data_IF_629350206524
#
_entry.id   IF_629350206524
#
_cell.length_a   1.000
_cell.length_b   1.000
_cell.length_c   1.000
_cell.angle_alpha   90.00
_cell.angle_beta   90.00
_cell.angle_gamma   90.00
#
_symmetry.space_group_name_H-M   'P 1'
#
loop_
_entity.id
_entity.type
_entity.pdbx_description
1 polymer ?
#
# COMPACT_ATOMS: atom_id res chain seq x y z
N UNK A 1 7.60 39.64 -39.10
CA UNK A 1 6.85 39.75 -40.51
C UNK A 1 7.07 41.52 -40.94
N UNK A 2 6.55 41.44 -42.96
CA UNK A 2 7.17 42.29 -43.57
C UNK A 2 5.76 42.77 -43.78
N UNK A 3 5.75 44.43 -43.44
CA UNK A 3 4.49 45.07 -43.76
C UNK A 3 4.64 45.86 -44.37
N UNK A 4 4.01 45.55 -45.91
CA UNK A 4 3.88 46.70 -46.92
C UNK A 4 2.70 47.68 -47.09
N UNK A 5 2.55 49.16 -46.84
CA UNK A 5 1.81 49.82 -47.69
C UNK A 5 1.26 50.05 -49.07
N UNK A 6 -0.04 50.83 -49.04
CA UNK A 6 -0.15 51.15 -50.34
C UNK A 6 0.30 51.81 -51.60
N UNK A 7 2.32 52.45 -50.81
CA UNK A 7 2.83 53.08 -51.63
C UNK A 7 3.61 51.37 -52.38
N UNK A 8 3.99 50.69 -51.94
CA UNK A 8 4.96 49.52 -52.12
C UNK A 8 6.30 49.40 -51.26
N UNK A 9 5.79 50.53 -50.52
CA UNK A 9 6.90 50.35 -49.01
C UNK A 9 7.32 49.29 -47.99
N UNK A 10 8.02 48.76 -47.86
CA UNK A 10 8.32 47.42 -47.24
C UNK A 10 8.73 48.16 -45.75
N UNK A 11 8.68 47.97 -44.57
CA UNK A 11 9.07 47.70 -43.12
C UNK A 11 9.14 46.35 -42.79
N UNK A 12 10.13 45.99 -41.73
CA UNK A 12 10.69 44.63 -41.01
C UNK A 12 10.45 44.34 -39.45
N UNK A 13 9.50 44.40 -39.22
CA UNK A 13 8.91 44.33 -37.55
C UNK A 13 9.66 43.02 -37.26
N UNK A 14 10.56 42.42 -36.59
CA UNK A 14 11.47 41.76 -35.92
C UNK A 14 11.27 41.44 -34.89
N UNK A 15 10.06 40.27 -34.20
CA UNK A 15 9.84 39.88 -33.22
C UNK A 15 10.90 38.81 -32.37
N UNK A 16 11.51 39.08 -31.52
CA UNK A 16 12.23 37.66 -31.19
C UNK A 16 11.32 37.23 -30.11
N UNK A 17 10.82 35.93 -30.71
CA UNK A 17 10.32 34.90 -30.10
C UNK A 17 11.10 34.17 -28.71
N UNK A 18 11.38 34.09 -27.68
CA UNK A 18 11.38 32.93 -26.71
C UNK A 18 10.27 32.00 -26.71
N UNK A 19 10.99 30.90 -27.03
CA UNK A 19 10.43 29.26 -27.29
C UNK A 19 11.06 28.67 -25.46
N UNK A 20 10.43 28.54 -24.86
CA UNK A 20 10.50 28.19 -23.66
C UNK A 20 10.05 27.05 -23.90
N UNK A 21 11.08 25.40 -23.38
CA UNK A 21 11.13 24.21 -23.49
C UNK A 21 9.62 24.22 -22.51
N UNK A 22 8.52 23.52 -22.56
CA UNK A 22 7.33 22.69 -21.98
C UNK A 22 7.90 22.22 -20.97
N UNK A 23 7.83 23.04 -19.93
CA UNK A 23 8.17 21.65 -18.56
C UNK A 23 6.91 20.43 -18.92
N UNK A 24 7.28 19.51 -18.27
CA UNK A 24 5.98 18.36 -17.97
C UNK A 24 6.47 17.96 -16.47
N UNK A 25 5.07 18.39 -15.54
CA UNK A 25 4.96 18.04 -14.04
C UNK A 25 4.88 16.08 -14.10
N UNK A 26 5.77 15.82 -12.90
CA UNK A 26 5.80 14.25 -12.61
C UNK A 26 6.26 14.28 -11.62
N UNK A 27 5.47 13.06 -10.48
CA UNK A 27 7.03 12.51 -9.19
C UNK A 27 6.72 11.35 -9.29
N UNK A 28 7.31 10.68 -8.50
CA UNK A 28 7.47 9.01 -8.11
C UNK A 28 6.80 8.98 -6.23
N UNK A 29 6.49 7.93 -5.88
CA UNK A 29 6.65 7.91 -4.25
C UNK A 29 7.35 6.55 -4.44
N UNK A 30 7.37 6.55 -2.70
CA UNK A 30 8.46 5.23 -2.08
C UNK A 30 7.79 5.37 -0.63
N UNK A 31 7.22 4.24 -0.44
CA UNK A 31 7.13 3.96 1.67
C UNK A 31 8.68 3.75 2.18
N UNK A 32 9.78 4.40 1.77
CA UNK A 32 10.80 4.15 2.46
C UNK A 32 11.65 3.06 2.85
N UNK A 33 11.46 1.78 1.73
CA UNK A 33 11.99 0.58 1.88
C UNK A 33 10.95 0.15 2.93
N UNK A 34 9.96 -0.10 3.40
CA UNK A 34 8.91 -0.49 4.26
C UNK A 34 7.76 -0.63 3.24
N UNK A 35 7.87 -1.34 2.28
CA UNK A 35 6.97 -2.02 1.46
C UNK A 35 7.01 -3.82 1.52
N UNK A 36 7.17 -3.42 3.27
CA UNK A 36 7.15 -5.09 4.01
C UNK A 36 5.52 -5.70 3.32
N UNK A 37 4.90 -5.33 2.55
CA UNK A 37 3.40 -5.67 2.44
C UNK A 37 2.75 -4.77 1.21
N UNK A 38 3.37 -5.17 -0.22
CA UNK A 38 3.06 -4.59 -1.45
C UNK A 38 1.76 -3.80 -1.38
N UNK A 39 1.34 -2.79 -0.80
CA UNK A 39 0.67 -1.61 -0.14
C UNK A 39 1.37 -0.65 0.83
N UNK A 40 0.70 0.80 0.76
CA UNK A 40 0.66 1.34 1.57
C UNK A 40 0.23 1.26 2.81
N UNK A 41 0.64 1.63 3.87
CA UNK A 41 0.20 1.11 5.34
C UNK A 41 -0.76 2.16 6.07
N UNK A 42 -1.69 2.41 6.63
CA UNK A 42 -1.71 3.61 7.54
C UNK A 42 -0.72 4.13 8.62
N UNK A 43 -0.64 5.23 8.92
CA UNK A 43 0.50 5.68 9.30
C UNK A 43 2.15 5.02 8.56
N UNK A 44 2.11 4.92 7.84
CA UNK A 44 3.79 4.67 6.63
C UNK A 44 3.99 6.09 6.45
N UNK A 45 5.21 6.43 6.30
CA UNK A 45 5.73 7.47 5.94
C UNK A 45 6.48 7.27 4.55
N UNK A 46 5.39 8.10 3.32
CA UNK A 46 5.73 8.22 1.66
C UNK A 46 6.66 9.58 1.77
N UNK A 47 7.40 9.09 0.86
CA UNK A 47 8.73 9.74 0.79
C UNK A 47 7.97 10.42 -1.02
N UNK A 48 7.58 11.15 -1.40
CA UNK A 48 7.96 12.06 -2.67
C UNK A 48 9.06 12.29 -3.09
N UNK A 49 8.87 11.96 -4.63
CA UNK A 49 10.19 12.47 -5.37
C UNK A 49 9.52 13.06 -6.33
N UNK A 50 10.01 14.66 -6.45
CA UNK A 50 9.34 15.61 -8.19
C UNK A 50 10.36 15.00 -9.05
N UNK A 51 9.85 14.44 -10.11
CA UNK A 51 10.50 14.35 -11.73
C UNK A 51 10.35 15.11 -12.61
N UNK A 52 9.70 16.47 -12.20
CA UNK A 52 9.29 17.40 -13.62
C UNK A 52 10.34 18.09 -13.73
N UNK A 53 10.26 18.33 -15.03
CA UNK A 53 11.33 18.93 -16.47
C UNK A 53 10.72 20.37 -16.60
N UNK A 54 11.78 21.18 -17.33
CA UNK A 54 11.79 22.39 -17.28
C UNK A 54 11.84 23.57 -16.28
N UNK A 55 11.93 24.53 -16.03
CA UNK A 55 12.55 25.82 -15.38
C UNK A 55 11.89 26.11 -14.80
N UNK A 56 10.78 25.39 -13.67
CA UNK A 56 9.62 25.76 -12.68
C UNK A 56 10.07 26.54 -11.99
N UNK A 57 9.30 27.87 -11.32
CA UNK A 57 9.78 28.62 -10.34
C UNK A 57 8.44 28.29 -9.11
N UNK A 58 7.75 27.08 -8.94
CA UNK A 58 6.98 26.96 -7.81
C UNK A 58 6.40 25.59 -7.78
N UNK A 59 6.17 24.43 -6.71
CA UNK A 59 5.69 23.35 -6.65
C UNK A 59 4.78 23.14 -5.43
N UNK A 60 3.31 22.83 -6.16
CA UNK A 60 2.14 22.75 -5.09
C UNK A 60 1.71 21.42 -5.47
N UNK A 61 2.04 20.84 -3.91
CA UNK A 61 1.48 19.79 -3.36
C UNK A 61 0.18 19.52 -2.77
N UNK A 62 -0.43 18.51 -3.41
CA UNK A 62 -2.06 18.22 -2.58
C UNK A 62 -1.71 16.57 -2.61
N UNK A 63 -2.49 16.24 -1.22
CA UNK A 63 -2.13 14.76 -0.80
C UNK A 63 -3.51 13.85 -1.21
N UNK A 64 -4.26 14.69 -1.10
CA UNK A 64 -5.98 14.23 -1.59
C UNK A 64 -6.63 13.58 -0.12
N UNK A 65 -6.02 13.73 0.80
CA UNK A 65 -6.73 13.77 1.94
C UNK A 65 -7.37 14.62 3.04
N UNK A 66 -7.36 15.93 2.21
CA UNK A 66 -7.63 17.15 3.49
C UNK A 66 -6.74 17.90 3.97
N UNK A 67 -5.28 17.57 4.14
CA UNK A 67 -4.49 18.38 5.06
C UNK A 67 -3.89 19.43 3.87
N UNK A 68 -3.52 20.25 4.46
CA UNK A 68 -2.99 21.69 3.96
C UNK A 68 -1.90 21.18 2.54
N UNK A 69 -2.20 21.88 1.56
CA UNK A 69 -1.25 22.21 0.89
C UNK A 69 0.25 22.40 1.28
N UNK A 70 1.33 21.37 0.26
CA UNK A 70 2.42 22.07 0.53
C UNK A 70 3.35 22.37 -0.49
N UNK A 71 3.95 23.91 0.01
CA UNK A 71 4.27 24.61 -1.81
C UNK A 71 5.62 24.80 -1.26
N UNK A 72 6.84 25.26 -2.43
CA UNK A 72 7.68 24.98 -2.34
C UNK A 72 8.94 24.18 -1.92
N UNK A 73 8.19 23.40 -1.47
CA UNK A 73 9.33 21.78 -1.33
C UNK A 73 9.23 21.05 -2.39
N UNK A 74 10.64 20.70 -2.79
CA UNK A 74 10.90 19.56 -3.81
C UNK A 74 10.73 18.55 -3.99
N UNK A 75 11.02 17.36 -2.79
CA UNK A 75 10.68 16.34 -2.27
C UNK A 75 9.85 15.90 -1.57
N UNK A 76 8.36 16.30 -0.75
CA UNK A 76 7.98 16.22 0.57
C UNK A 76 7.67 14.69 1.27
N UNK A 77 7.42 14.74 2.47
CA UNK A 77 7.10 13.59 2.96
C UNK A 77 5.36 13.29 3.69
N UNK A 78 4.65 12.57 3.35
CA UNK A 78 3.30 12.62 4.08
C UNK A 78 3.16 11.09 4.55
N UNK A 79 2.05 11.26 5.33
CA UNK A 79 1.59 10.23 6.42
C UNK A 79 0.16 10.40 6.42
N UNK A 80 -0.20 9.15 5.40
CA UNK A 80 -1.59 8.88 5.66
C UNK A 80 -2.42 8.39 6.82
N UNK A 81 -3.80 8.63 7.71
CA UNK A 81 -4.05 8.77 9.01
C UNK A 81 -5.43 7.86 8.53
N UNK A 82 -5.90 7.24 7.37
CA UNK A 82 -7.09 6.39 7.03
C UNK A 82 -6.91 5.48 6.21
N UNK A 83 -7.18 4.90 5.82
CA UNK A 83 -7.27 3.81 4.84
C UNK A 83 -8.52 4.21 3.82
N UNK A 84 -7.90 4.43 2.49
CA UNK A 84 -8.68 4.93 1.17
C UNK A 84 -7.87 5.37 0.01
N UNK A 85 -8.54 5.64 -0.70
CA UNK A 85 -8.27 5.86 -2.30
C UNK A 85 -7.69 7.60 -2.21
N UNK A 86 -6.36 8.16 -2.86
CA UNK A 86 -6.19 9.28 -2.20
C UNK A 86 -5.29 9.48 -3.65
N UNK A 87 -6.16 11.13 -4.25
CA UNK A 87 -5.49 11.59 -5.63
C UNK A 87 -4.61 12.28 -5.31
N UNK A 88 -3.48 12.06 -5.45
CA UNK A 88 -1.79 13.06 -5.22
C UNK A 88 -2.10 14.12 -6.68
N UNK A 89 -1.88 15.23 -5.85
CA UNK A 89 -2.20 15.94 -7.41
C UNK A 89 -0.35 17.09 -7.17
N UNK A 90 0.15 16.98 -8.48
CA UNK A 90 1.45 18.07 -7.91
C UNK A 90 0.90 19.08 -9.32
N UNK A 91 0.97 19.92 -8.65
CA UNK A 91 0.93 20.99 -9.62
C UNK A 91 2.18 22.01 -9.55
N UNK A 92 2.73 22.45 -10.83
CA UNK A 92 4.12 23.33 -11.32
C UNK A 92 3.81 24.28 -12.02
N UNK A 93 4.42 24.94 -11.46
CA UNK A 93 4.03 26.85 -11.72
C UNK A 93 5.41 26.92 -12.63
N UNK A 94 5.78 27.83 -13.85
CA UNK A 94 6.55 27.93 -14.60
C UNK A 94 6.17 29.48 -15.26
N UNK A 95 7.50 30.21 -15.54
CA UNK A 95 7.67 31.12 -16.00
C UNK A 95 6.53 31.72 -16.87
N UNK A 96 6.09 33.29 -16.40
CA UNK A 96 4.80 33.94 -17.36
C UNK A 96 3.48 33.33 -16.95
N UNK A 97 3.35 32.47 -15.76
CA UNK A 97 1.91 32.09 -14.88
C UNK A 97 1.32 31.05 -15.97
N UNK A 98 2.16 30.72 -16.45
CA UNK A 98 1.83 29.14 -16.64
C UNK A 98 1.49 28.24 -15.89
N UNK A 99 0.82 27.27 -15.44
CA UNK A 99 1.40 25.84 -14.50
C UNK A 99 0.28 24.95 -15.27
N UNK A 100 0.85 23.70 -15.15
CA UNK A 100 0.33 22.33 -15.26
C UNK A 100 0.36 21.24 -14.10
N UNK A 101 -0.64 20.63 -14.07
CA UNK A 101 -0.79 19.48 -13.41
C UNK A 101 -0.52 17.90 -13.61
N UNK A 102 -0.07 17.05 -12.43
CA UNK A 102 -0.05 15.77 -12.78
C UNK A 102 -0.51 15.20 -11.52
N UNK A 103 -1.20 14.04 -11.78
CA UNK A 103 -1.84 13.44 -10.77
C UNK A 103 -1.82 12.04 -11.07
N UNK A 104 -2.18 11.45 -9.55
CA UNK A 104 -2.13 10.13 -9.40
C UNK A 104 -2.62 9.08 -8.21
N UNK A 105 -3.41 8.02 -8.38
CA UNK A 105 -4.36 7.74 -7.15
C UNK A 105 -3.29 6.71 -6.47
N UNK A 106 -3.23 6.23 -5.14
CA UNK A 106 -2.13 5.83 -4.15
C UNK A 106 -3.85 5.02 -3.58
N UNK A 107 -3.69 3.87 -3.21
CA UNK A 107 -4.85 3.15 -2.11
C UNK A 107 -3.82 3.00 -1.03
N UNK A 108 -4.15 3.75 0.15
CA UNK A 108 -3.90 2.97 1.67
C UNK A 108 -4.50 2.25 2.27
N UNK A 109 -4.08 1.25 2.97
CA UNK A 109 -4.74 -0.24 3.43
C UNK A 109 -4.32 -0.21 5.22
N UNK A 110 -5.04 -0.56 5.89
CA UNK A 110 -4.55 -1.37 7.29
C UNK A 110 -2.90 -1.54 6.98
N UNK A 111 -2.67 -2.13 6.16
CA UNK A 111 -1.21 -2.61 5.83
C UNK A 111 -1.10 -4.13 6.26
N UNK A 112 -1.72 -4.85 6.81
CA UNK A 112 -1.94 -6.30 7.50
C UNK A 112 -3.34 -6.90 7.24
N UNK A 113 -3.35 -8.24 7.19
CA UNK A 113 -4.65 -9.18 6.53
C UNK A 113 -4.21 -10.43 7.65
N UNK A 114 -5.04 -10.88 8.29
CA UNK A 114 -5.29 -12.17 9.03
C UNK A 114 -7.20 -12.81 8.98
N UNK A 115 -7.13 -13.80 8.37
CA UNK A 115 -8.28 -14.08 8.46
C UNK A 115 -7.88 -15.95 8.74
N UNK A 116 -9.18 -16.09 9.63
CA UNK A 116 -8.89 -18.07 9.84
C UNK A 116 -10.25 -18.40 9.28
N UNK A 117 -9.72 -19.63 8.30
CA UNK A 117 -10.11 -21.05 7.83
C UNK A 117 -11.19 -21.45 8.67
N UNK A 118 -11.96 -21.96 8.48
CA UNK A 118 -13.31 -22.51 9.44
C UNK A 118 -13.27 -24.06 8.89
N UNK A 119 -12.49 -24.68 7.98
CA UNK A 119 -12.60 -26.26 7.60
C UNK A 119 -11.36 -26.86 6.79
N UNK A 120 -10.88 -27.81 7.40
CA UNK A 120 -10.22 -28.58 6.53
C UNK A 120 -10.20 -30.53 6.42
N UNK A 121 -9.32 -30.69 5.58
CA UNK A 121 -9.72 -32.18 4.89
C UNK A 121 -8.39 -32.90 5.32
N UNK A 122 -7.80 -33.50 5.85
CA UNK A 122 -6.24 -33.75 6.40
C UNK A 122 -6.49 -35.35 5.44
N UNK A 123 -6.50 -35.73 3.81
CA UNK A 123 -6.52 -36.95 3.51
C UNK A 123 -5.49 -36.93 2.96
N UNK A 124 -4.40 -36.60 2.71
CA UNK A 124 -3.57 -36.65 1.74
C UNK A 124 -3.62 -36.32 0.13
N UNK A 125 -4.29 -35.36 0.43
CA UNK A 125 -4.30 -35.38 -1.40
C UNK A 125 -3.65 -33.87 -1.71
N UNK A 126 -3.42 -32.89 -0.59
CA UNK A 126 -2.42 -32.44 -1.04
C UNK A 126 -3.56 -30.68 -1.11
N UNK A 127 -5.02 -30.62 -0.61
CA UNK A 127 -5.64 -29.99 -0.83
C UNK A 127 -6.37 -29.83 0.58
N UNK A 128 -6.19 -28.48 1.37
CA UNK A 128 -6.77 -28.42 2.48
C UNK A 128 -6.37 -29.54 3.85
N UNK A 129 -5.10 -30.28 3.85
CA UNK A 129 -4.53 -30.77 4.66
C UNK A 129 -3.91 -30.54 5.59
N UNK A 130 -4.15 -29.06 5.66
CA UNK A 130 -3.71 -28.63 7.17
C UNK A 130 -4.37 -27.61 7.48
N UNK A 131 -4.81 -26.71 8.88
CA UNK A 131 -5.51 -25.87 8.74
C UNK A 131 -4.25 -24.81 9.29
N UNK A 132 -4.47 -24.02 8.70
CA UNK A 132 -3.17 -22.12 9.18
C UNK A 132 -4.16 -21.35 8.72
N UNK A 133 -3.72 -20.12 9.57
CA UNK A 133 -4.31 -18.79 9.06
C UNK A 133 -3.90 -18.12 7.78
N UNK A 134 -5.07 -17.78 6.98
CA UNK A 134 -4.01 -16.48 6.03
C UNK A 134 -3.49 -15.34 6.35
N UNK A 135 -2.33 -15.44 6.39
CA UNK A 135 -1.75 -13.63 6.85
C UNK A 135 -1.31 -12.72 6.00
N UNK A 136 -0.69 -11.72 6.44
CA UNK A 136 0.09 -10.69 5.82
C UNK A 136 0.63 -9.63 6.55
N UNK A 137 1.89 -9.41 6.40
CA UNK A 137 2.65 -8.60 7.46
C UNK A 137 2.25 -8.33 8.94
N UNK A 138 2.92 -9.66 9.39
CA UNK A 138 2.81 -10.09 11.05
C UNK A 138 4.34 -10.00 11.00
N UNK A 139 5.02 -9.29 12.32
CA UNK A 139 6.16 -9.49 12.46
C UNK A 139 6.36 -10.92 13.35
N UNK A 140 5.16 -11.50 13.84
CA UNK A 140 5.28 -12.61 14.79
C UNK A 140 3.71 -13.51 14.76
N UNK A 141 3.54 -14.78 14.59
CA UNK A 141 2.08 -15.31 14.85
C UNK A 141 2.44 -16.78 15.55
N UNK A 142 1.26 -16.86 16.16
CA UNK A 142 0.91 -17.96 17.01
C UNK A 142 -0.35 -18.40 16.99
N UNK A 143 -0.15 -19.52 16.56
CA UNK A 143 -1.80 -20.69 16.03
C UNK A 143 -1.55 -21.81 17.49
N UNK A 144 -3.10 -21.73 17.74
CA UNK A 144 -3.19 -22.60 18.95
C UNK A 144 -4.75 -23.38 18.34
N UNK A 145 -4.49 -24.52 18.63
CA UNK A 145 -5.75 -25.38 18.36
C UNK A 145 -5.98 -26.09 19.80
N UNK A 146 -7.70 -26.13 20.03
CA UNK A 146 -7.88 -26.31 20.86
C UNK A 146 -9.13 -27.88 20.74
N UNK A 147 -9.54 -28.47 21.38
CA UNK A 147 -10.83 -29.56 21.53
C UNK A 147 -12.13 -28.71 22.30
N UNK A 148 -13.24 -29.05 21.98
CA UNK A 148 -14.06 -28.30 22.33
C UNK A 148 -14.40 -28.14 23.92
N UNK A 149 -13.64 -28.89 24.93
CA UNK A 149 -13.63 -28.82 26.01
C UNK A 149 -12.40 -27.76 27.01
N UNK A 150 -11.73 -27.24 26.09
CA UNK A 150 -10.59 -26.31 26.20
C UNK A 150 -9.46 -27.11 26.49
N UNK A 151 -8.80 -28.08 25.80
CA UNK A 151 -7.45 -28.40 25.96
C UNK A 151 -6.75 -27.92 24.72
N UNK A 152 -5.20 -27.50 24.79
CA UNK A 152 -4.53 -27.20 23.93
C UNK A 152 -4.22 -28.58 22.72
N UNK A 153 -4.38 -29.06 22.19
CA UNK A 153 -4.14 -30.26 21.14
C UNK A 153 -2.74 -30.03 20.24
N UNK A 154 -2.62 -28.38 19.87
CA UNK A 154 -1.32 -27.96 18.98
C UNK A 154 -1.23 -26.26 19.20
N UNK A 155 0.05 -26.35 19.13
CA UNK A 155 0.14 -25.24 19.40
C UNK A 155 1.67 -24.97 18.19
N UNK A 156 1.92 -23.22 17.21
CA UNK A 156 3.39 -22.77 16.64
C UNK A 156 3.14 -21.92 16.64
N UNK A 157 4.64 -21.17 16.86
CA UNK A 157 4.77 -19.97 16.69
C UNK A 157 5.71 -19.25 15.93
N UNK A 158 5.79 -18.35 15.16
CA UNK A 158 6.69 -18.13 14.13
C UNK A 158 6.99 -16.93 13.46
N UNK A 159 8.27 -16.41 13.33
CA UNK A 159 8.32 -15.16 12.58
C UNK A 159 8.52 -14.83 11.37
N UNK A 160 8.05 -16.17 10.97
CA UNK A 160 7.93 -16.23 9.17
C UNK A 160 6.74 -17.09 8.95
N UNK A 161 6.91 -18.27 8.41
CA UNK A 161 5.72 -19.14 7.72
C UNK A 161 5.49 -19.65 8.87
N UNK A 162 3.81 -20.21 8.59
CA UNK A 162 3.26 -21.15 9.95
C UNK A 162 3.16 -21.96 8.88
N UNK A 163 3.13 -23.62 8.97
CA UNK A 163 2.57 -24.62 8.57
C UNK A 163 1.34 -25.59 8.80
N UNK A 164 1.17 -24.78 9.93
CA UNK A 164 -0.76 -25.17 10.20
C UNK A 164 -0.16 -26.60 11.34
N UNK A 165 -1.54 -26.99 11.59
CA UNK A 165 -2.34 -28.16 12.41
C UNK A 165 -2.54 -29.31 11.14
N UNK A 166 -2.04 -30.71 10.92
CA UNK A 166 -2.33 -31.30 10.11
C UNK A 166 -3.60 -32.56 10.85
N UNK A 167 -4.13 -31.90 12.09
CA UNK A 167 -4.87 -33.27 12.22
C UNK A 167 -4.49 -33.97 12.91
N UNK A 168 -3.13 -34.09 13.80
CA UNK A 168 -2.59 -34.98 14.41
C UNK A 168 -2.15 -34.57 15.65
N UNK A 169 -2.83 -35.78 16.61
CA UNK A 169 -2.71 -35.59 18.17
C UNK A 169 -1.69 -36.06 18.47
N UNK A 170 -0.69 -36.45 18.97
CA UNK A 170 0.56 -37.27 19.22
C UNK A 170 0.84 -38.05 18.25
N UNK A 171 0.49 -37.77 17.32
CA UNK A 171 1.17 -38.80 15.95
C UNK A 171 -0.26 -39.62 15.54
N UNK A 172 -1.31 -39.32 16.00
CA UNK A 172 -2.83 -40.23 15.81
C UNK A 172 -3.64 -39.51 15.71
N UNK A 173 -4.40 -39.73 14.36
CA UNK A 173 -5.96 -38.31 13.61
C UNK A 173 -6.57 -38.09 14.91
N UNK A 174 -6.71 -36.99 15.04
CA UNK A 174 -7.88 -36.61 15.88
C UNK A 174 -9.02 -36.91 15.10
N UNK A 175 -10.20 -36.94 15.44
CA UNK A 175 -11.74 -37.50 15.72
C UNK A 175 -12.29 -36.54 14.68
N UNK A 176 -13.02 -36.88 13.50
CA UNK A 176 -13.75 -35.52 13.30
C UNK A 176 -14.56 -34.88 13.91
N UNK A 177 -14.78 -33.78 13.49
CA UNK A 177 -15.72 -32.69 14.53
C UNK A 177 -15.22 -31.28 14.69
N UNK A 178 -15.35 -30.67 15.59
CA UNK A 178 -15.07 -29.53 15.86
C UNK A 178 -14.45 -28.93 16.22
N UNK A 179 -13.03 -28.10 16.74
CA UNK A 179 -12.32 -27.79 17.00
C UNK A 179 -12.38 -26.07 17.44
N UNK A 180 -11.68 -25.68 18.09
CA UNK A 180 -11.30 -24.20 18.31
C UNK A 180 -9.91 -24.00 17.55
N UNK A 181 -9.67 -22.56 16.54
CA UNK A 181 -8.28 -22.19 16.81
C UNK A 181 -8.64 -20.45 17.01
N UNK A 182 -7.04 -20.60 17.90
CA UNK A 182 -6.75 -18.70 18.39
C UNK A 182 -5.90 -18.75 17.94
N UNK A 183 -5.58 -17.48 17.21
CA UNK A 183 -4.31 -16.90 16.40
C UNK A 183 -4.33 -15.42 17.35
N UNK A 184 -2.88 -15.59 17.94
CA UNK A 184 -2.77 -14.60 18.06
C UNK A 184 -1.15 -13.78 17.24
N UNK A 185 -1.42 -12.45 16.87
CA UNK A 185 -0.25 -11.82 15.97
C UNK A 185 -0.24 -10.85 15.85
N UNK A 186 1.26 -10.21 15.98
CA UNK A 186 2.02 -8.67 15.69
C UNK A 186 1.89 -8.42 14.22
N UNK A 187 1.38 -7.61 14.03
CA UNK A 187 1.80 -6.78 12.78
C UNK A 187 3.44 -6.16 12.79
N UNK A 188 3.89 -6.41 11.60
CA UNK A 188 4.95 -5.33 11.62
C UNK A 188 4.87 -3.64 11.86
N UNK A 189 3.53 -3.29 11.89
CA UNK A 189 3.42 -1.68 12.99
C UNK A 189 3.27 -2.16 14.51
N UNK A 190 3.63 -3.08 14.43
CA UNK A 190 3.36 -3.19 15.97
C UNK A 190 2.11 -3.31 17.08
N UNK A 191 1.17 -3.35 15.62
CA UNK A 191 -0.54 -3.90 16.65
C UNK A 191 -0.95 -5.54 16.93
N UNK A 192 -1.03 -5.78 17.83
CA UNK A 192 -1.78 -7.06 18.25
C UNK A 192 -2.63 -7.34 18.03
N UNK A 193 -2.96 -8.43 17.69
CA UNK A 193 -4.29 -9.03 17.23
C UNK A 193 -4.05 -9.98 17.64
N UNK A 194 -5.66 -10.48 17.58
CA UNK A 194 -6.28 -11.90 18.76
C UNK A 194 -7.56 -12.33 17.74
N UNK A 195 -7.17 -13.40 17.11
CA UNK A 195 -8.70 -13.88 16.58
C UNK A 195 -8.81 -15.12 16.66
N UNK A 196 -10.26 -15.88 17.28
CA UNK A 196 -10.37 -16.58 17.37
C UNK A 196 -11.85 -17.16 16.73
N UNK A 197 -11.98 -18.58 16.61
CA UNK A 197 -13.04 -19.05 15.45
C UNK A 197 -13.24 -20.50 15.81
N UNK A 198 -14.49 -21.22 15.41
CA UNK A 198 -14.38 -22.66 15.23
C UNK A 198 -13.73 -23.48 13.97
N UNK A 199 -13.32 -24.35 13.92
CA UNK A 199 -12.40 -24.97 12.82
C UNK A 199 -13.48 -26.14 13.00
N UNK A 200 -13.70 -26.82 11.63
CA UNK A 200 -13.96 -28.38 11.37
C UNK A 200 -13.31 -29.03 10.84
N UNK A 201 -12.98 -30.55 11.23
CA UNK A 201 -11.69 -31.56 10.86
C UNK A 201 -13.09 -32.44 10.17
N UNK A 202 -12.86 -32.77 8.99
CA UNK A 202 -13.43 -33.67 8.08
C UNK A 202 -12.54 -34.34 7.33
N UNK A 203 -12.58 -35.92 7.42
CA UNK A 203 -12.04 -36.68 6.62
C UNK A 203 -12.76 -37.65 6.03
#
# INVERSE_FOLDING_TARGET
IDITDSLGCTDQILFDVDLFELGSPGFTYDSNGLMLCDSIGVNDLVQFTNTSTGDYTNLIWNFGDGTPLVEGVENPEHTYLYEGTYEITLTVEYPYGCSYTFSETIGVTEGYGLVLPNTFTPNGDGINDTIRPWYKCMSSIEVSIYDTFGSLLYVESSTGEIYGWDGLINGRPAENGNYIIVVRAVSLYGQEIELNGPVTLVR
#
